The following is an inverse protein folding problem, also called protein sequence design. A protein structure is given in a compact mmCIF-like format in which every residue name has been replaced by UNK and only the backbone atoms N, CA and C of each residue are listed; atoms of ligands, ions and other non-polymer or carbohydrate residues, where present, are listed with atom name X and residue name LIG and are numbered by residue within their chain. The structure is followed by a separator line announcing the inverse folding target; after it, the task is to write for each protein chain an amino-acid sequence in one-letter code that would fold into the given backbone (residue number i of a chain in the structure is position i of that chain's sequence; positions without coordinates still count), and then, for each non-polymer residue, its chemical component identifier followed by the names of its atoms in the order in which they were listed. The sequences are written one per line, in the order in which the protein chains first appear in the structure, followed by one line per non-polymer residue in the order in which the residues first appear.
data_IF_233146499971
#
_entry.id   IF_233146499971
#
_cell.length_a   1.000
_cell.length_b   1.000
_cell.length_c   1.000
_cell.angle_alpha   90.00
_cell.angle_beta   90.00
_cell.angle_gamma   90.00
#
_symmetry.space_group_name_H-M   'P 1'
#
loop_
_entity.id
_entity.type
_entity.pdbx_description
1 polymer ?
#
# COMPACT_ATOMS: atom_id res chain seq x y z
N UNK A 1 -21.00 29.96 90.26
CA UNK A 1 -20.22 29.62 89.38
C UNK A 1 -20.80 29.06 88.03
N UNK A 2 -21.31 28.37 88.40
CA UNK A 2 -21.54 27.50 87.46
C UNK A 2 -23.00 28.14 86.01
N UNK A 3 -23.38 29.05 86.39
CA UNK A 3 -24.41 29.87 85.83
C UNK A 3 -24.35 30.64 84.37
N UNK A 4 -22.77 31.52 85.13
CA UNK A 4 -22.06 31.76 83.81
C UNK A 4 -21.41 31.77 82.60
N UNK A 5 -21.22 30.50 82.89
CA UNK A 5 -20.20 29.25 81.66
C UNK A 5 -21.16 29.22 80.66
N UNK A 6 -22.33 28.96 80.50
CA UNK A 6 -23.42 29.02 79.75
C UNK A 6 -23.90 29.49 78.62
N UNK A 7 -23.60 30.99 79.52
CA UNK A 7 -23.60 32.59 78.86
C UNK A 7 -23.08 32.80 78.15
N UNK A 8 -22.14 32.44 78.29
CA UNK A 8 -20.86 32.58 77.43
C UNK A 8 -20.40 31.42 76.33
N UNK A 9 -21.29 30.44 76.58
CA UNK A 9 -20.81 29.22 75.44
C UNK A 9 -22.08 29.53 74.11
N UNK A 10 -23.15 30.29 74.46
CA UNK A 10 -24.19 30.63 73.87
C UNK A 10 -23.74 32.10 73.28
N UNK A 11 -22.76 32.91 73.63
CA UNK A 11 -22.51 33.97 73.00
C UNK A 11 -21.90 33.93 72.00
N UNK A 12 -21.20 33.14 71.85
CA UNK A 12 -19.87 32.51 71.05
C UNK A 12 -20.41 31.51 69.92
N UNK A 13 -21.28 31.12 69.78
CA UNK A 13 -22.34 30.24 68.80
C UNK A 13 -22.29 30.88 67.51
N UNK A 14 -22.66 32.81 67.09
CA UNK A 14 -22.52 33.01 66.04
C UNK A 14 -21.23 33.13 65.40
N UNK A 15 -19.98 32.92 66.14
CA UNK A 15 -18.52 33.12 65.30
C UNK A 15 -18.26 31.88 64.42
N UNK A 16 -19.18 30.56 65.06
CA UNK A 16 -18.42 29.43 63.77
C UNK A 16 -18.95 29.22 62.86
N UNK A 17 -20.08 30.13 62.81
CA UNK A 17 -20.82 29.84 60.87
C UNK A 17 -20.76 30.64 60.20
N UNK A 18 -18.95 31.29 59.69
CA UNK A 18 -18.17 31.59 58.82
C UNK A 18 -17.29 31.13 58.11
N UNK A 19 -17.25 29.35 58.14
CA UNK A 19 -15.81 28.41 57.60
C UNK A 19 -17.35 28.49 56.36
N UNK A 20 -16.90 29.61 55.59
CA UNK A 20 -17.45 29.26 53.90
C UNK A 20 -16.52 28.26 53.08
N UNK A 21 -16.39 26.93 52.98
CA UNK A 21 -15.51 26.77 51.74
C UNK A 21 -15.32 26.95 51.12
N UNK A 22 -14.08 27.07 50.58
CA UNK A 22 -14.13 27.59 49.03
C UNK A 22 -14.29 26.79 47.85
N UNK A 23 -15.55 26.93 47.18
CA UNK A 23 -16.00 26.23 46.31
C UNK A 23 -14.62 25.92 45.45
N UNK A 24 -14.57 24.28 45.33
CA UNK A 24 -12.98 23.71 44.28
C UNK A 24 -13.61 24.42 42.83
N UNK A 25 -12.62 24.92 42.28
CA UNK A 25 -12.96 25.09 40.72
C UNK A 25 -12.38 23.89 39.82
N UNK A 26 -12.29 23.10 40.65
CA UNK A 26 -11.77 21.14 40.11
C UNK A 26 -13.16 20.96 39.22
N UNK A 27 -14.56 20.88 39.59
CA UNK A 27 -15.27 20.69 38.92
C UNK A 27 -15.48 21.33 37.68
N UNK A 28 -15.06 22.04 37.22
CA UNK A 28 -15.40 22.97 35.76
C UNK A 28 -14.32 22.32 35.35
N UNK A 29 -12.86 21.85 35.44
CA UNK A 29 -11.87 22.07 34.79
C UNK A 29 -12.28 20.76 34.35
N UNK A 30 -12.58 19.47 35.18
CA UNK A 30 -12.86 18.20 34.76
C UNK A 30 -13.45 17.84 32.91
N UNK A 31 -14.56 18.93 33.62
CA UNK A 31 -15.71 18.49 32.52
C UNK A 31 -15.13 19.14 31.23
N UNK A 32 -14.89 20.14 31.46
CA UNK A 32 -13.72 20.81 30.18
C UNK A 32 -12.41 19.87 29.54
N UNK A 33 -11.93 19.24 30.25
CA UNK A 33 -10.72 18.57 29.95
C UNK A 33 -11.75 17.09 29.48
N UNK A 34 -13.06 16.90 29.88
CA UNK A 34 -13.52 15.34 29.27
C UNK A 34 -13.86 15.78 27.98
N UNK A 35 -14.51 16.99 27.79
CA UNK A 35 -15.23 17.04 26.21
C UNK A 35 -13.79 17.38 25.03
N UNK A 36 -12.72 17.65 25.42
CA UNK A 36 -11.32 18.45 24.94
C UNK A 36 -10.73 16.85 24.47
N UNK A 37 -10.82 16.09 25.61
CA UNK A 37 -9.89 14.56 25.08
C UNK A 37 -11.23 13.69 24.34
N UNK A 38 -12.25 13.47 24.22
CA UNK A 38 -13.13 13.11 23.58
C UNK A 38 -13.36 13.68 21.98
N UNK A 39 -13.52 14.48 22.03
CA UNK A 39 -13.11 15.50 20.79
C UNK A 39 -11.62 15.17 19.96
N UNK A 40 -10.83 15.40 20.63
CA UNK A 40 -9.52 14.56 20.12
C UNK A 40 -9.39 13.07 19.79
N UNK A 41 -10.26 12.50 20.78
CA UNK A 41 -10.24 10.83 20.22
C UNK A 41 -10.98 10.55 19.00
N UNK A 42 -11.87 11.04 19.36
CA UNK A 42 -13.05 10.98 17.75
C UNK A 42 -12.21 11.53 16.65
N UNK A 43 -11.17 12.52 16.60
CA UNK A 43 -10.80 12.50 15.40
C UNK A 43 -9.75 11.76 14.95
N UNK A 44 -8.75 11.56 16.16
CA UNK A 44 -7.91 10.17 15.73
C UNK A 44 -8.70 9.15 15.12
N UNK A 45 -10.14 8.58 15.76
CA UNK A 45 -10.48 7.29 15.15
C UNK A 45 -10.88 7.78 13.84
N UNK A 46 -11.75 8.88 13.58
CA UNK A 46 -11.95 9.10 12.06
C UNK A 46 -10.75 9.26 11.27
N UNK A 47 -10.15 9.81 11.29
CA UNK A 47 -8.79 9.28 10.45
C UNK A 47 -8.13 8.11 10.39
N UNK A 48 -8.08 7.81 11.98
CA UNK A 48 -7.93 6.38 11.16
C UNK A 48 -8.74 5.35 10.32
N UNK A 49 -9.96 5.27 10.73
CA UNK A 49 -11.12 4.43 9.89
C UNK A 49 -11.06 5.34 8.31
N UNK A 50 -10.85 6.32 7.78
CA UNK A 50 -10.95 7.16 6.48
C UNK A 50 -10.13 6.49 5.75
N UNK A 51 -8.47 6.44 6.01
CA UNK A 51 -7.40 6.35 5.55
C UNK A 51 -7.15 4.27 5.09
N UNK A 52 -7.85 3.83 5.91
CA UNK A 52 -7.46 2.11 5.79
C UNK A 52 -8.43 1.97 4.12
N UNK A 53 -9.86 2.45 4.04
CA UNK A 53 -9.99 2.42 2.75
C UNK A 53 -9.77 2.77 1.35
N UNK A 54 -8.83 3.97 1.77
CA UNK A 54 -8.34 4.84 0.64
C UNK A 54 -7.10 3.87 0.47
N UNK A 55 -6.11 3.43 0.86
CA UNK A 55 -5.21 2.49 1.35
C UNK A 55 -5.21 1.25 0.32
N UNK A 56 -6.44 0.43 0.65
CA UNK A 56 -7.09 -0.80 -0.03
C UNK A 56 -7.49 -0.47 -1.49
N UNK A 57 -7.77 0.75 -2.05
CA UNK A 57 -8.50 1.31 -3.16
C UNK A 57 -7.07 1.55 -3.83
N UNK A 58 -6.19 1.72 -3.59
CA UNK A 58 -4.84 2.46 -3.69
C UNK A 58 -4.29 1.52 -4.48
N UNK A 59 -4.18 0.13 -3.44
CA UNK A 59 -3.07 -1.18 -3.66
C UNK A 59 -4.24 -2.01 -4.72
N UNK A 60 -5.30 -1.86 -5.04
CA UNK A 60 -6.10 -2.42 -6.04
C UNK A 60 -5.71 -1.78 -7.04
N UNK A 61 -5.84 -0.84 -7.60
CA UNK A 61 -5.47 -0.04 -8.97
C UNK A 61 -4.08 -0.06 -9.29
N UNK A 62 -3.11 -0.21 -7.78
CA UNK A 62 -1.78 -0.70 -8.41
C UNK A 62 -1.70 -2.16 -8.88
N UNK A 63 -2.29 -3.13 -8.64
CA UNK A 63 -2.51 -4.35 -8.73
C UNK A 63 -3.18 -4.31 -10.56
N UNK A 64 -4.26 -3.95 -10.38
CA UNK A 64 -4.65 -3.89 -11.61
C UNK A 64 -3.83 -3.18 -13.07
N UNK A 65 -3.25 -1.94 -12.53
CA UNK A 65 -1.90 -1.63 -13.43
C UNK A 65 -1.08 -2.61 -13.69
N UNK A 66 -0.48 -3.48 -12.67
CA UNK A 66 0.38 -4.04 -12.97
C UNK A 66 0.05 -5.40 -13.61
N UNK A 67 -1.09 -6.10 -13.35
CA UNK A 67 -1.55 -6.92 -14.48
C UNK A 67 -1.95 -6.31 -15.80
N UNK A 68 -2.66 -5.17 -15.99
CA UNK A 68 -2.53 -4.76 -17.54
C UNK A 68 -0.88 -4.93 -18.04
N UNK A 69 0.17 -4.42 -17.16
CA UNK A 69 1.40 -4.73 -17.90
C UNK A 69 1.85 -6.10 -18.02
N UNK A 70 1.65 -6.46 -17.10
CA UNK A 70 2.28 -8.01 -17.23
C UNK A 70 1.39 -8.45 -18.97
N UNK A 71 -0.34 -8.35 -19.10
CA UNK A 71 -0.73 -8.90 -20.24
C UNK A 71 0.01 -8.24 -21.66
N UNK A 72 0.31 -6.99 -21.20
CA UNK A 72 1.45 -6.25 -22.45
C UNK A 72 2.91 -7.03 -22.69
N UNK A 73 3.47 -7.46 -21.81
CA UNK A 73 4.40 -8.11 -21.52
C UNK A 73 4.32 -9.74 -22.37
N UNK A 74 3.40 -10.27 -22.41
CA UNK A 74 3.01 -11.49 -22.51
C UNK A 74 2.41 -11.21 -23.97
N UNK A 75 1.79 -11.07 -24.90
CA UNK A 75 1.30 -10.22 -26.01
C UNK A 75 3.10 -9.98 -26.29
N UNK A 76 3.60 -9.05 -25.88
CA UNK A 76 4.70 -8.91 -26.86
C UNK A 76 5.97 -10.23 -26.71
N UNK A 77 5.74 -11.11 -25.95
CA UNK A 77 6.68 -12.32 -26.10
C UNK A 77 5.85 -13.18 -27.28
N UNK A 78 5.16 -13.33 -27.51
CA UNK A 78 3.97 -13.65 -28.41
C UNK A 78 4.51 -13.14 -29.79
N UNK A 79 4.20 -12.01 -30.29
CA UNK A 79 5.08 -11.23 -31.30
C UNK A 79 6.29 -11.54 -31.57
N UNK A 80 7.34 -11.28 -30.55
CA UNK A 80 8.66 -11.69 -30.69
C UNK A 80 9.28 -13.13 -30.54
N UNK A 81 8.36 -14.28 -29.97
CA UNK A 81 8.29 -15.62 -30.36
C UNK A 81 7.81 -16.09 -32.19
N UNK A 82 7.14 -15.43 -32.38
CA UNK A 82 6.26 -15.29 -33.92
C UNK A 82 7.47 -14.65 -34.96
N UNK A 83 8.30 -13.64 -34.34
CA UNK A 83 9.06 -13.22 -35.19
C UNK A 83 10.30 -13.29 -35.36
N UNK A 84 10.81 -14.77 -34.49
CA UNK A 84 11.99 -15.43 -34.39
C UNK A 84 11.49 -16.72 -35.08
N UNK A 85 10.50 -17.55 -35.31
CA UNK A 85 10.12 -18.16 -36.26
C UNK A 85 9.75 -17.97 -37.69
N UNK A 86 9.63 -16.77 -37.66
CA UNK A 86 9.61 -16.09 -39.08
C UNK A 86 10.96 -16.57 -39.43
N UNK A 87 11.93 -15.36 -38.80
CA UNK A 87 13.24 -15.08 -39.34
C UNK A 87 14.35 -16.52 -39.14
N UNK A 88 13.44 -17.57 -38.68
CA UNK A 88 14.44 -19.08 -38.33
C UNK A 88 14.17 -19.74 -40.12
N UNK A 89 13.00 -19.80 -40.17
CA UNK A 89 11.91 -20.21 -41.70
C UNK A 89 12.98 -19.26 -42.78
N UNK A 90 13.12 -18.51 -42.76
CA UNK A 90 13.50 -17.28 -43.32
C UNK A 90 15.41 -17.96 -44.03
N UNK A 91 15.83 -18.25 -42.84
CA UNK A 91 17.02 -18.21 -41.86
C UNK A 91 17.61 -19.77 -43.08
N UNK A 92 16.62 -20.87 -43.01
CA UNK A 92 16.35 -22.50 -43.20
C UNK A 92 16.46 -22.33 -45.20
N UNK A 93 15.53 -21.06 -45.65
CA UNK A 93 15.02 -21.12 -46.72
C UNK A 93 16.18 -20.85 -47.67
N UNK A 94 17.14 -19.94 -46.91
CA UNK A 94 17.61 -19.35 -48.03
C UNK A 94 18.99 -19.81 -47.44
N UNK A 95 19.60 -20.97 -46.68
CA UNK A 95 20.89 -21.98 -46.39
C UNK A 95 20.18 -23.39 -47.43
N UNK A 96 19.08 -23.65 -47.36
CA UNK A 96 18.63 -24.63 -48.43
C UNK A 96 18.94 -24.21 -49.92
N UNK A 97 18.51 -22.48 -50.24
CA UNK A 97 18.88 -22.29 -52.18
C UNK A 97 20.36 -21.90 -51.67
N UNK A 98 20.83 -21.46 -50.70
CA UNK A 98 22.46 -20.72 -50.96
C UNK A 98 23.14 -22.55 -51.41
N UNK A 99 22.80 -23.27 -51.59
CA UNK A 99 23.31 -25.22 -52.44
C UNK A 99 23.59 -25.11 -53.98
N UNK A 100 22.70 -23.60 -54.20
CA UNK A 100 22.17 -24.02 -55.59
C UNK A 100 23.22 -22.12 -56.31
N UNK A 101 23.54 -21.35 -55.41
CA UNK A 101 24.28 -19.85 -55.98
C UNK A 101 24.96 -19.34 -54.72
N UNK A 102 26.33 -19.89 -54.96
CA UNK A 102 27.21 -19.64 -54.25
C UNK A 102 27.77 -18.42 -52.90
N UNK A 103 27.40 -17.17 -53.84
CA UNK A 103 28.07 -16.25 -52.93
C UNK A 103 26.82 -15.04 -52.37
N UNK A 104 25.87 -14.32 -52.93
CA UNK A 104 25.21 -13.30 -52.62
C UNK A 104 24.18 -13.74 -51.24
N UNK A 105 24.08 -15.38 -51.54
CA UNK A 105 23.24 -15.99 -50.17
C UNK A 105 23.79 -15.74 -48.94
N UNK A 106 25.12 -15.48 -48.38
CA UNK A 106 25.96 -15.82 -47.33
C UNK A 106 25.42 -14.57 -46.61
N UNK A 107 25.91 -13.41 -47.27
CA UNK A 107 25.45 -11.84 -46.59
C UNK A 107 23.96 -11.98 -46.39
N UNK A 108 23.17 -12.34 -46.75
CA UNK A 108 21.64 -12.23 -46.43
C UNK A 108 21.59 -13.33 -44.78
N UNK A 109 22.31 -14.59 -45.26
CA UNK A 109 22.36 -15.50 -43.98
C UNK A 109 23.01 -14.99 -42.54
N UNK A 110 23.84 -14.02 -42.38
CA UNK A 110 24.58 -13.50 -41.55
C UNK A 110 23.53 -12.63 -41.11
N UNK A 111 23.06 -11.26 -42.15
CA UNK A 111 22.17 -10.60 -41.29
C UNK A 111 21.02 -11.20 -41.05
N UNK A 112 20.31 -12.39 -41.61
CA UNK A 112 19.52 -12.88 -40.46
C UNK A 112 19.75 -13.38 -38.89
N UNK A 113 21.02 -13.87 -39.09
CA UNK A 113 21.51 -14.80 -37.72
C UNK A 113 21.19 -13.34 -36.65
N UNK A 114 22.10 -12.46 -37.54
CA UNK A 114 22.27 -10.98 -36.22
C UNK A 114 21.08 -10.73 -36.07
N UNK A 115 19.82 -10.86 -36.94
CA UNK A 115 18.30 -10.47 -36.26
C UNK A 115 17.82 -11.32 -35.47
N UNK A 116 17.85 -12.66 -35.73
CA UNK A 116 17.09 -13.71 -34.56
C UNK A 116 18.34 -13.30 -33.08
N UNK A 117 19.65 -13.55 -33.29
CA UNK A 117 20.38 -13.18 -31.62
C UNK A 117 19.79 -12.08 -30.85
N UNK A 118 19.14 -10.75 -31.77
CA UNK A 118 18.54 -9.36 -31.36
C UNK A 118 17.26 -9.84 -30.87
N UNK A 119 16.64 -10.53 -31.59
CA UNK A 119 14.83 -10.82 -31.28
C UNK A 119 14.93 -11.93 -30.20
N UNK A 120 16.38 -13.10 -30.11
CA UNK A 120 16.35 -13.38 -28.47
C UNK A 120 17.12 -12.77 -27.83
N UNK A 121 17.79 -11.57 -27.73
CA UNK A 121 18.23 -11.06 -26.68
C UNK A 121 16.56 -10.04 -26.34
N UNK A 122 15.73 -9.82 -27.17
CA UNK A 122 15.05 -8.93 -26.67
C UNK A 122 14.02 -9.52 -25.64
N UNK A 123 13.93 -11.01 -25.87
CA UNK A 123 13.00 -11.90 -25.98
C UNK A 123 13.27 -12.19 -23.72
N UNK A 124 14.36 -12.47 -24.20
CA UNK A 124 15.00 -12.55 -22.61
C UNK A 124 14.90 -11.53 -22.04
N UNK A 125 15.05 -10.37 -22.26
CA UNK A 125 14.72 -9.33 -21.74
C UNK A 125 13.38 -9.18 -21.25
N UNK A 126 12.38 -9.50 -22.00
CA UNK A 126 10.98 -9.14 -21.93
C UNK A 126 10.54 -10.06 -21.08
N UNK A 127 11.20 -11.90 -20.78
CA UNK A 127 11.16 -12.47 -20.17
C UNK A 127 11.47 -12.37 -18.66
N UNK A 128 12.16 -11.71 -18.54
CA UNK A 128 12.38 -11.38 -17.32
C UNK A 128 11.84 -9.86 -16.84
N UNK A 129 11.70 -8.95 -17.45
CA UNK A 129 11.20 -8.24 -17.01
C UNK A 129 9.51 -8.90 -16.53
N UNK A 130 8.71 -9.50 -16.89
CA UNK A 130 7.81 -10.25 -17.02
C UNK A 130 7.54 -11.25 -15.88
N UNK A 131 8.76 -11.55 -15.45
CA UNK A 131 9.18 -12.16 -13.67
C UNK A 131 9.28 -11.48 -12.90
N UNK A 132 9.71 -10.13 -12.96
CA UNK A 132 9.66 -9.16 -12.23
C UNK A 132 8.76 -8.51 -11.51
N UNK A 133 7.81 -8.30 -12.96
CA UNK A 133 6.52 -7.67 -12.72
C UNK A 133 5.58 -8.99 -11.75
N UNK A 134 5.28 -10.34 -11.86
CA UNK A 134 4.98 -11.03 -11.21
C UNK A 134 5.19 -11.15 -10.07
N UNK A 135 6.88 -10.95 -9.83
CA UNK A 135 7.22 -10.98 -7.98
C UNK A 135 6.22 -9.61 -7.91
N UNK A 136 6.25 -8.50 -7.72
CA UNK A 136 5.85 -7.41 -7.99
C UNK A 136 4.31 -7.62 -7.66
N UNK A 137 3.18 -8.03 -8.63
CA UNK A 137 1.99 -7.96 -7.93
C UNK A 137 2.01 -9.23 -7.40
N UNK A 138 2.74 -10.11 -6.69
CA UNK A 138 2.58 -10.66 -5.26
C UNK A 138 3.10 -10.23 -4.41
N UNK A 139 3.83 -9.54 -4.02
CA UNK A 139 4.44 -8.42 -3.53
C UNK A 139 3.02 -7.57 -2.90
N UNK A 140 2.16 -6.81 -3.76
CA UNK A 140 1.25 -5.90 -3.71
C UNK A 140 0.07 -6.75 -2.98
N UNK A 141 -0.07 -7.85 -3.72
CA UNK A 141 -1.02 -9.12 -3.25
C UNK A 141 -1.20 -9.21 -1.56
N UNK A 142 -0.03 -9.57 -1.38
CA UNK A 142 0.43 -10.00 0.16
C UNK A 142 0.47 -8.58 1.27
N UNK A 143 0.77 -7.41 0.95
CA UNK A 143 0.68 -6.42 1.45
C UNK A 143 -0.73 -5.44 1.55
N UNK A 144 -1.43 -6.15 0.57
CA UNK A 144 -3.13 -5.73 0.17
C UNK A 144 -4.06 -7.05 1.54
N UNK A 145 -3.68 -8.59 1.56
CA UNK A 145 -3.93 -9.28 2.80
C UNK A 145 -3.23 -8.91 3.92
N UNK A 146 -2.08 -8.56 4.39
CA UNK A 146 -1.43 -8.11 5.45
C UNK A 146 -2.86 -7.56 5.95
N UNK A 147 -2.85 -6.57 5.06
CA UNK A 147 -3.95 -5.33 5.95
C UNK A 147 -5.10 -5.44 6.18
N UNK A 148 -5.69 -6.66 5.64
CA UNK A 148 -7.16 -6.82 6.17
C UNK A 148 -7.33 -8.05 7.22
N UNK A 149 -6.15 -9.01 7.28
CA UNK A 149 -6.06 -9.88 8.54
C UNK A 149 -5.90 -9.19 9.67
N UNK A 150 -4.68 -8.50 9.64
CA UNK A 150 -4.84 -7.57 11.21
C UNK A 150 -5.54 -6.91 11.44
N UNK A 151 -6.79 -6.23 10.66
CA UNK A 151 -7.93 -5.84 10.72
C UNK A 151 -9.06 -6.61 11.46
N UNK A 152 -9.08 -7.90 11.27
CA UNK A 152 -10.20 -9.07 11.89
C UNK A 152 -9.40 -9.40 13.24
N UNK A 153 -8.15 -9.34 13.55
CA UNK A 153 -7.73 -9.44 14.94
C UNK A 153 -8.45 -8.39 15.87
N UNK A 154 -8.13 -7.25 15.35
CA UNK A 154 -7.92 -6.34 16.41
C UNK A 154 -9.67 -5.52 16.30
N UNK A 155 -10.21 -6.33 15.48
CA UNK A 155 -11.53 -6.42 15.98
C UNK A 155 -12.62 -7.01 16.58
N UNK A 156 -11.89 -8.21 17.62
CA UNK A 156 -12.34 -9.01 17.79
C UNK A 156 -12.11 -9.10 19.55
#
# INVERSE_FOLDING_TARGET
MKKYLFVILFALLPFLSNAQMPNSPRVQMAQSNQQWTNRQNQKWHDRGMGNSKSQTKITEKKIAKEEKNKLKLEEKITQLNSDLEQQTNQSTALENSANNTHNYSQKDTEEIKVQIAKTEEKLIKTKAELETNSKKIGSLKSVGQFSVTNKKELNK
#
